data_IF_217763499795
#
_entry.id   IF_217763499795
#
_cell.length_a   1.000
_cell.length_b   1.000
_cell.length_c   1.000
_cell.angle_alpha   90.00
_cell.angle_beta   90.00
_cell.angle_gamma   90.00
#
_symmetry.space_group_name_H-M   'P 1'
#
loop_
_entity.id
_entity.type
_entity.pdbx_description
1 polymer ?
#
# COMPACT_ATOMS: atom_id res chain seq x y z
N UNK A 1 -37.38 -18.01 -41.09
CA UNK A 1 -37.67 -17.16 -39.43
C UNK A 1 -36.80 -18.01 -38.75
N UNK A 2 -35.88 -17.28 -37.79
CA UNK A 2 -35.67 -15.69 -37.24
C UNK A 2 -34.20 -15.97 -36.68
N UNK A 3 -33.23 -15.42 -37.46
CA UNK A 3 -31.87 -15.29 -36.77
C UNK A 3 -31.65 -15.12 -35.45
N UNK A 4 -31.49 -15.42 -34.57
CA UNK A 4 -31.14 -14.70 -33.28
C UNK A 4 -29.41 -14.23 -33.15
N UNK A 5 -29.73 -12.97 -33.52
CA UNK A 5 -28.86 -11.60 -33.51
C UNK A 5 -28.46 -11.72 -31.84
N UNK A 6 -27.50 -12.15 -31.00
CA UNK A 6 -28.11 -11.13 -29.46
C UNK A 6 -26.98 -10.28 -29.79
N UNK A 7 -27.10 -8.57 -29.99
CA UNK A 7 -27.15 -7.79 -29.49
C UNK A 7 -26.18 -8.00 -28.31
N UNK A 8 -25.03 -7.76 -28.33
CA UNK A 8 -23.49 -7.73 -27.16
C UNK A 8 -23.68 -6.17 -27.18
N UNK A 9 -24.29 -5.16 -26.38
CA UNK A 9 -23.63 -4.05 -26.92
C UNK A 9 -22.27 -4.19 -25.39
N UNK A 10 -20.98 -4.01 -26.33
CA UNK A 10 -20.02 -3.85 -25.66
C UNK A 10 -20.14 -1.95 -25.35
N UNK A 11 -20.37 -2.04 -24.22
CA UNK A 11 -20.17 -0.23 -23.77
C UNK A 11 -19.25 -0.24 -23.33
N UNK A 12 -18.15 0.47 -24.40
CA UNK A 12 -16.32 0.28 -24.18
C UNK A 12 -16.07 1.20 -22.38
N UNK A 13 -17.61 2.15 -22.78
CA UNK A 13 -17.19 3.71 -21.62
C UNK A 13 -17.31 2.64 -20.18
N UNK A 14 -18.17 1.95 -19.96
CA UNK A 14 -17.92 1.35 -18.22
C UNK A 14 -16.84 0.34 -18.10
N UNK A 15 -16.07 -0.25 -18.91
CA UNK A 15 -15.16 -0.85 -19.17
C UNK A 15 -13.99 0.28 -18.57
N UNK A 16 -13.83 0.99 -19.40
CA UNK A 16 -12.70 2.28 -19.26
C UNK A 16 -12.70 2.98 -18.29
N UNK A 17 -14.13 3.23 -17.91
CA UNK A 17 -14.00 4.17 -16.18
C UNK A 17 -13.72 3.03 -15.27
N UNK A 18 -14.01 1.88 -15.63
CA UNK A 18 -13.82 0.80 -14.07
C UNK A 18 -11.42 0.75 -14.24
N UNK A 19 -11.18 0.85 -15.67
CA UNK A 19 -9.75 0.17 -15.56
C UNK A 19 -8.72 1.69 -14.96
N UNK A 20 -9.92 3.17 -15.57
CA UNK A 20 -8.88 4.62 -15.06
C UNK A 20 -8.99 4.50 -13.53
N UNK A 21 -10.07 4.10 -13.22
CA UNK A 21 -10.45 4.14 -11.29
C UNK A 21 -9.36 3.29 -11.07
N UNK A 22 -9.26 1.84 -11.75
CA UNK A 22 -8.17 0.90 -10.40
C UNK A 22 -6.97 1.44 -10.88
N UNK A 23 -6.67 2.10 -11.95
CA UNK A 23 -5.07 2.65 -12.19
C UNK A 23 -4.86 3.59 -11.05
N UNK A 24 -6.17 4.65 -11.30
CA UNK A 24 -5.89 5.51 -9.81
C UNK A 24 -5.28 4.97 -8.49
N UNK A 25 -6.22 4.17 -8.06
CA UNK A 25 -6.50 3.02 -6.71
C UNK A 25 -4.87 2.71 -6.66
N UNK A 26 -4.63 1.93 -7.57
CA UNK A 26 -3.21 1.12 -7.63
C UNK A 26 -1.92 2.39 -7.59
N UNK A 27 -1.91 3.60 -8.50
CA UNK A 27 -1.37 4.71 -8.38
C UNK A 27 -1.18 4.94 -6.97
N UNK A 28 -2.42 5.47 -6.17
CA UNK A 28 -2.41 5.87 -5.05
C UNK A 28 -1.66 5.06 -3.84
N UNK A 29 -1.79 3.58 -3.99
CA UNK A 29 -1.39 2.59 -3.26
C UNK A 29 0.39 2.84 -3.52
N UNK A 30 0.32 2.97 -4.42
CA UNK A 30 2.05 2.82 -5.13
C UNK A 30 3.20 3.93 -4.21
N UNK A 31 2.44 5.16 -4.81
CA UNK A 31 2.90 6.33 -3.90
C UNK A 31 3.02 6.35 -2.57
N UNK A 32 1.77 5.90 -2.04
CA UNK A 32 1.79 5.34 0.05
C UNK A 32 2.75 4.53 0.44
N UNK A 33 3.29 3.59 -0.74
CA UNK A 33 4.19 2.65 -0.40
C UNK A 33 5.41 2.97 -0.49
N UNK A 34 5.77 4.18 -1.41
CA UNK A 34 6.81 4.85 -2.11
C UNK A 34 7.38 5.78 -0.67
N UNK A 35 6.31 6.46 -0.27
CA UNK A 35 6.56 7.58 0.63
C UNK A 35 6.99 6.58 2.17
N UNK A 36 6.05 5.60 2.60
CA UNK A 36 6.60 5.05 3.37
C UNK A 36 8.07 4.01 3.24
N UNK A 37 8.32 3.68 2.52
CA UNK A 37 9.84 3.30 2.26
C UNK A 37 10.90 4.19 2.11
N UNK A 38 10.31 5.62 2.39
CA UNK A 38 11.42 6.79 2.28
C UNK A 38 11.79 6.57 3.76
N UNK A 39 10.93 6.24 4.52
CA UNK A 39 11.54 6.30 6.47
C UNK A 39 11.64 4.57 6.38
N UNK A 40 11.09 4.32 5.85
CA UNK A 40 11.01 2.18 6.69
C UNK A 40 11.66 1.57 5.92
N UNK A 41 11.96 0.57 6.11
CA UNK A 41 12.70 -0.74 5.59
C UNK A 41 12.39 -2.18 6.13
N UNK A 42 11.19 -2.65 5.41
CA UNK A 42 10.91 -4.37 5.90
C UNK A 42 12.19 -4.98 5.65
N UNK A 43 12.68 -5.87 6.83
CA UNK A 43 13.53 -6.95 6.62
C UNK A 43 13.34 -8.31 7.28
N UNK A 44 13.20 -9.04 6.46
CA UNK A 44 12.44 -10.03 7.38
C UNK A 44 11.21 -9.73 8.08
N UNK A 45 11.08 -10.24 9.18
CA UNK A 45 9.81 -9.91 10.35
C UNK A 45 9.96 -8.81 10.97
N UNK A 46 11.28 -7.61 10.64
CA UNK A 46 11.51 -6.50 11.43
C UNK A 46 10.91 -5.31 10.16
N UNK A 47 10.65 -3.85 10.66
CA UNK A 47 10.59 -3.10 10.37
C UNK A 47 11.79 -2.21 11.27
N UNK A 48 12.93 -1.72 10.09
CA UNK A 48 13.77 -0.35 10.49
C UNK A 48 13.70 0.64 10.05
N UNK A 49 14.01 1.75 11.37
CA UNK A 49 13.77 3.09 10.26
C UNK A 49 15.69 3.40 9.37
N UNK A 50 14.58 3.93 8.59
CA UNK A 50 16.48 4.35 7.55
C UNK A 50 17.35 5.41 8.10
N UNK A 51 17.05 5.87 9.31
CA UNK A 51 18.03 7.45 9.55
C UNK A 51 18.48 6.52 10.84
N UNK A 52 17.91 5.82 11.62
CA UNK A 52 18.67 5.36 13.02
C UNK A 52 18.97 3.88 12.88
N UNK A 53 18.34 3.22 11.90
CA UNK A 53 18.56 1.22 11.51
C UNK A 53 18.24 0.76 12.80
N UNK A 54 17.42 1.21 13.93
CA UNK A 54 17.08 0.55 14.60
C UNK A 54 15.61 -0.06 14.04
N UNK A 55 15.74 -1.88 14.38
CA UNK A 55 14.47 -2.78 14.00
C UNK A 55 14.08 -3.28 15.09
N UNK A 56 12.24 -3.11 15.01
CA UNK A 56 11.33 -3.68 15.61
C UNK A 56 10.73 -4.88 15.07
N UNK A 57 10.40 -6.08 15.81
CA UNK A 57 9.77 -7.05 15.03
C UNK A 57 8.02 -6.56 15.25
N UNK A 58 7.40 -7.37 14.34
CA UNK A 58 5.78 -7.21 14.73
C UNK A 58 5.31 -7.56 15.74
N UNK A 59 5.56 -8.18 16.46
CA UNK A 59 4.83 -8.71 17.40
C UNK A 59 5.21 -8.55 18.78
N UNK A 60 6.03 -6.82 18.68
CA UNK A 60 6.31 -6.24 19.34
C UNK A 60 4.60 -5.34 19.77
N UNK A 61 3.99 -5.38 20.67
CA UNK A 61 2.99 -4.43 20.46
C UNK A 61 3.32 -3.26 21.33
N UNK A 62 4.16 -2.17 20.79
CA UNK A 62 4.30 -0.85 21.08
C UNK A 62 4.76 -0.22 19.71
N UNK A 63 4.66 1.02 20.29
CA UNK A 63 4.85 1.70 19.14
C UNK A 63 6.69 2.11 19.39
N UNK A 64 6.80 2.48 17.82
CA UNK A 64 8.56 2.20 17.02
C UNK A 64 9.45 3.29 18.31
N UNK A 65 10.25 3.24 19.00
CA UNK A 65 11.02 4.27 19.50
C UNK A 65 12.60 4.31 19.15
N UNK A 66 12.78 5.30 18.23
CA UNK A 66 14.02 6.19 17.68
C UNK A 66 14.75 6.61 18.77
N UNK A 67 16.23 6.14 18.32
CA UNK A 67 17.41 6.76 18.81
C UNK A 67 17.30 8.65 19.07
N UNK A 68 17.54 8.84 20.15
CA UNK A 68 18.18 10.23 19.95
C UNK A 68 18.74 10.73 18.71
N UNK A 69 18.33 11.86 18.11
CA UNK A 69 19.23 12.48 17.33
C UNK A 69 18.50 11.57 15.57
N UNK A 70 18.17 10.94 15.71
CA UNK A 70 17.24 10.13 14.54
C UNK A 70 16.52 11.65 13.45
N UNK A 71 17.22 11.71 12.48
CA UNK A 71 17.17 12.41 11.47
C UNK A 71 15.14 12.46 10.90
N UNK A 72 15.22 11.22 10.75
CA UNK A 72 13.87 10.56 10.56
C UNK A 72 12.69 10.44 11.52
N UNK A 73 13.08 11.15 12.42
CA UNK A 73 11.84 10.78 13.94
C UNK A 73 11.10 11.64 13.50
N UNK A 74 9.74 11.36 13.76
CA UNK A 74 8.89 11.91 13.18
C UNK A 74 7.47 11.34 14.32
N UNK A 75 7.20 12.16 15.34
CA UNK A 75 5.99 11.92 16.44
C UNK A 75 4.54 11.68 15.81
N UNK A 76 4.36 11.66 14.75
CA UNK A 76 3.19 11.45 14.13
C UNK A 76 2.91 10.07 13.15
N UNK A 77 4.48 9.20 13.48
CA UNK A 77 4.23 7.99 12.35
C UNK A 77 5.49 6.89 13.13
N UNK A 78 5.07 6.99 14.29
CA UNK A 78 5.11 6.07 15.37
C UNK A 78 5.06 4.56 15.25
N UNK A 79 4.12 4.16 14.56
CA UNK A 79 3.15 2.51 14.32
C UNK A 79 3.65 1.67 12.79
N UNK A 80 4.38 1.92 12.13
CA UNK A 80 4.61 1.59 11.00
C UNK A 80 4.29 0.20 10.25
N UNK A 81 3.89 -0.61 11.11
CA UNK A 81 3.58 -2.13 11.14
C UNK A 81 1.78 -1.48 10.29
N UNK A 82 1.18 -0.47 11.63
CA UNK A 82 -0.32 -0.26 11.56
C UNK A 82 -0.45 0.70 10.15
N UNK A 83 0.52 1.75 9.80
CA UNK A 83 0.57 2.24 8.61
C UNK A 83 1.09 1.47 6.99
N UNK A 84 1.78 0.16 7.22
CA UNK A 84 1.96 -0.71 6.49
C UNK A 84 0.87 -1.53 5.83
N UNK A 85 -0.17 -2.58 6.89
CA UNK A 85 -0.88 -2.81 6.98
C UNK A 85 -1.79 -1.95 6.56
N UNK A 86 -2.64 -0.90 6.79
CA UNK A 86 -3.17 -0.14 5.90
C UNK A 86 -3.25 0.29 4.76
N UNK A 87 -2.36 0.32 4.00
CA UNK A 87 -1.75 1.01 2.98
C UNK A 87 -1.65 -0.95 2.08
N UNK A 88 -1.20 -2.07 2.57
CA UNK A 88 -1.27 -3.19 2.03
C UNK A 88 -3.03 -3.73 2.14
N UNK A 89 -3.73 -3.22 2.99
CA UNK A 89 -5.13 -3.48 2.68
C UNK A 89 -5.76 -2.97 1.76
N UNK A 90 -5.24 -2.12 1.23
CA UNK A 90 -6.17 -1.25 -0.38
C UNK A 90 -5.58 -1.62 -1.33
N UNK A 91 -4.19 -2.96 -1.36
CA UNK A 91 -3.95 -3.29 -3.00
C UNK A 91 -5.34 -4.68 -2.87
N UNK A 92 -5.83 -4.68 -4.60
CA UNK A 92 -6.80 -5.23 -4.96
C UNK A 92 -5.93 -6.22 -4.57
N UNK A 93 -6.96 -7.62 -4.73
CA UNK A 93 -7.25 -8.98 -4.70
C UNK A 93 -6.05 -9.26 -5.89
N UNK A 94 -5.52 -10.22 -5.71
CA UNK A 94 -4.59 -10.45 -6.87
C UNK A 94 -5.04 -12.00 -6.98
N UNK A 95 -5.79 -12.10 -8.58
CA UNK A 95 -6.51 -13.33 -8.99
C UNK A 95 -5.40 -14.24 -9.27
N UNK A 96 -5.32 -15.31 -9.06
CA UNK A 96 -4.43 -16.39 -8.93
C UNK A 96 -4.91 -17.18 -10.23
#
# INVERSE_FOLDING_TARGET
>A
MTSRYRHVDPNPLGTLRGTVARSREVNAVTERLTAWGERWALRGAYVHCLGCQIGRRHSVAKSFEHIEGCTLADPEQLDPWATLAAILGDLPAVRR
#
